data_IF_877020936504
#
_entry.id   IF_877020936504
#
_cell.length_a   1.000
_cell.length_b   1.000
_cell.length_c   1.000
_cell.angle_alpha   90.00
_cell.angle_beta   90.00
_cell.angle_gamma   90.00
#
_symmetry.space_group_name_H-M   'P 1'
#
loop_
_entity.id
_entity.type
_entity.pdbx_description
1 polymer ?
#
# COMPACT_ATOMS: atom_id res chain seq x y z
N UNK A 1 -26.86 0.58 -20.95
CA UNK A 1 -28.01 0.77 -19.81
C UNK A 1 -27.58 0.57 -18.34
N UNK A 2 -27.03 1.69 -17.67
CA UNK A 2 -26.49 1.34 -16.32
C UNK A 2 -27.03 1.52 -15.46
N UNK A 3 -27.57 0.54 -14.15
CA UNK A 3 -28.52 1.06 -13.41
C UNK A 3 -27.86 2.22 -12.31
N UNK A 4 -28.01 3.44 -12.34
CA UNK A 4 -27.68 4.89 -11.67
C UNK A 4 -28.06 4.02 -9.67
N UNK A 5 -27.25 3.32 -9.06
CA UNK A 5 -27.30 2.98 -7.85
C UNK A 5 -27.25 4.12 -7.01
N UNK A 6 -29.62 4.33 -6.74
CA UNK A 6 -29.55 6.03 -6.28
C UNK A 6 -28.59 6.09 -4.55
N UNK A 7 -27.80 6.83 -4.40
CA UNK A 7 -27.01 6.77 -3.19
C UNK A 7 -28.17 7.48 -2.09
N UNK A 8 -27.89 6.72 -1.28
CA UNK A 8 -29.47 7.65 0.29
C UNK A 8 -28.01 8.29 1.01
N UNK A 9 -28.88 9.59 1.56
CA UNK A 9 -27.93 10.24 2.74
C UNK A 9 -27.85 9.57 4.12
N UNK A 10 -28.45 8.21 4.26
CA UNK A 10 -28.46 7.29 5.56
C UNK A 10 -26.85 6.73 5.25
N UNK A 11 -26.10 6.66 4.38
CA UNK A 11 -25.15 5.82 4.29
C UNK A 11 -23.48 6.97 4.09
N UNK A 12 -23.89 8.62 4.24
CA UNK A 12 -22.85 9.70 4.13
C UNK A 12 -22.09 9.77 5.24
N UNK A 13 -20.75 9.56 4.97
CA UNK A 13 -19.82 9.97 6.75
C UNK A 13 -19.12 11.49 6.73
N UNK A 14 -18.98 11.77 7.68
CA UNK A 14 -18.51 13.25 7.63
C UNK A 14 -16.09 12.79 7.50
N UNK A 15 -15.50 13.44 7.29
CA UNK A 15 -14.06 12.22 7.51
C UNK A 15 -14.02 12.57 8.37
N UNK A 16 -14.28 13.13 9.59
CA UNK A 16 -13.83 13.17 10.59
C UNK A 16 -14.76 11.32 11.33
N UNK A 17 -16.10 11.10 10.71
CA UNK A 17 -16.31 9.84 11.33
C UNK A 17 -16.03 8.74 10.44
N UNK A 18 -15.34 9.23 9.24
CA UNK A 18 -14.64 7.62 8.48
C UNK A 18 -13.34 7.56 9.14
N UNK A 19 -12.38 9.12 9.99
CA UNK A 19 -11.32 8.78 10.42
C UNK A 19 -11.63 7.71 11.43
N UNK A 20 -12.83 8.36 12.47
CA UNK A 20 -12.79 7.65 13.52
C UNK A 20 -13.16 5.69 13.30
N UNK A 21 -14.08 5.76 11.68
CA UNK A 21 -14.23 3.95 11.76
C UNK A 21 -12.92 3.45 11.40
N UNK A 22 -12.26 4.35 10.15
CA UNK A 22 -10.51 4.23 9.67
C UNK A 22 -9.74 3.77 11.32
N UNK A 23 -9.72 4.30 12.39
CA UNK A 23 -8.81 3.90 13.29
C UNK A 23 -7.69 4.91 12.75
N UNK A 24 -7.77 6.19 11.91
CA UNK A 24 -6.74 7.02 11.90
C UNK A 24 -7.14 8.71 11.87
N UNK A 25 -5.98 9.48 11.38
CA UNK A 25 -6.71 11.05 11.69
C UNK A 25 -7.36 11.34 10.40
N UNK A 26 -8.18 12.84 11.14
CA UNK A 26 -8.95 13.20 9.84
C UNK A 26 -7.64 13.92 8.64
N UNK A 27 -6.94 14.11 9.03
CA UNK A 27 -5.59 14.88 7.99
C UNK A 27 -5.50 13.36 7.19
N UNK A 28 -5.84 12.51 7.77
CA UNK A 28 -5.37 11.12 6.22
C UNK A 28 -6.18 10.99 5.56
N UNK A 29 -7.58 10.93 5.94
CA UNK A 29 -8.55 10.73 4.97
C UNK A 29 -8.70 11.66 3.96
N UNK A 30 -8.60 13.00 4.57
CA UNK A 30 -9.12 14.33 3.57
C UNK A 30 -7.34 14.16 2.58
N UNK A 31 -6.35 13.44 3.02
CA UNK A 31 -5.42 13.74 2.25
C UNK A 31 -6.06 12.59 0.75
N UNK A 32 -5.70 11.09 1.63
CA UNK A 32 -6.89 10.42 0.77
C UNK A 32 -7.72 10.28 -0.47
N UNK A 33 -8.58 11.47 -0.22
CA UNK A 33 -9.77 12.23 -1.01
C UNK A 33 -8.69 12.90 -2.14
N UNK A 34 -7.66 13.62 -1.24
CA UNK A 34 -7.33 14.50 -2.33
C UNK A 34 -6.34 14.13 -3.50
N UNK A 35 -6.16 12.69 -2.67
CA UNK A 35 -5.05 11.67 -4.06
C UNK A 35 -6.12 10.67 -4.59
N UNK A 36 -7.27 10.82 -4.68
CA UNK A 36 -8.61 10.35 -5.05
C UNK A 36 -8.39 8.70 -4.82
N UNK A 37 -7.52 8.02 -3.54
CA UNK A 37 -7.54 6.72 -3.19
C UNK A 37 -9.09 6.88 -2.38
N UNK A 38 -9.76 7.78 -2.01
CA UNK A 38 -11.20 7.36 -1.17
C UNK A 38 -12.28 8.81 -1.95
N UNK A 39 -12.93 7.83 -2.42
CA UNK A 39 -14.27 8.58 -3.22
C UNK A 39 -15.16 8.95 -2.47
N UNK A 40 -15.35 11.01 -2.68
CA UNK A 40 -16.14 11.87 -1.84
C UNK A 40 -16.92 12.74 -2.77
N UNK A 41 -17.91 13.03 -2.24
CA UNK A 41 -18.57 14.31 -2.67
C UNK A 41 -18.54 15.54 -1.78
N UNK A 42 -19.26 16.55 -2.40
CA UNK A 42 -19.10 17.68 -1.44
C UNK A 42 -20.87 18.16 -1.21
N UNK A 43 -21.13 18.00 0.15
CA UNK A 43 -22.24 18.63 0.28
C UNK A 43 -21.99 20.05 1.24
N UNK A 44 -22.86 20.93 0.45
CA UNK A 44 -21.86 22.32 0.98
C UNK A 44 -20.51 22.42 0.88
N UNK A 45 -19.96 23.16 1.90
CA UNK A 45 -18.13 23.26 2.36
C UNK A 45 -17.81 21.92 2.88
N UNK A 46 -18.17 20.37 2.81
CA UNK A 46 -18.07 19.39 3.41
C UNK A 46 -17.76 18.54 2.63
N UNK A 47 -16.89 17.61 2.32
CA UNK A 47 -16.61 16.32 2.08
C UNK A 47 -17.19 15.57 2.68
N UNK A 48 -17.73 14.43 1.86
CA UNK A 48 -18.60 13.44 2.52
C UNK A 48 -17.98 11.88 1.49
N UNK A 49 -17.97 10.86 2.94
CA UNK A 49 -17.13 9.99 2.17
C UNK A 49 -18.44 9.03 2.17
N UNK A 50 -18.72 7.94 1.51
CA UNK A 50 -19.75 7.02 1.48
C UNK A 50 -19.45 5.68 2.57
N UNK A 51 -20.07 5.13 3.26
CA UNK A 51 -19.66 3.85 4.16
C UNK A 51 -19.14 3.12 3.32
N UNK A 52 -20.04 2.21 2.52
CA UNK A 52 -19.35 1.26 1.57
C UNK A 52 -18.47 1.62 0.62
N UNK A 53 -18.25 2.74 0.32
CA UNK A 53 -16.55 2.88 -0.44
C UNK A 53 -15.48 2.70 0.52
N UNK A 54 -15.87 3.20 2.27
CA UNK A 54 -15.01 3.06 3.09
C UNK A 54 -14.80 1.90 3.45
N UNK A 55 -15.90 1.00 3.83
CA UNK A 55 -15.77 -0.23 4.16
C UNK A 55 -15.45 -1.04 2.79
N UNK A 56 -15.53 -0.98 1.61
CA UNK A 56 -14.81 -1.68 0.46
C UNK A 56 -13.06 -1.13 0.34
N UNK A 57 -12.92 0.05 0.72
CA UNK A 57 -11.17 0.31 0.93
C UNK A 57 -10.75 -0.31 2.34
N UNK A 58 -11.49 -0.58 3.21
CA UNK A 58 -11.15 -1.23 4.60
C UNK A 58 -11.14 -2.83 4.03
N UNK A 59 -12.22 -3.24 3.23
CA UNK A 59 -11.98 -4.86 3.00
C UNK A 59 -11.12 -5.04 2.04
N UNK A 60 -10.16 -3.93 1.10
CA UNK A 60 -9.36 -4.10 0.47
C UNK A 60 -8.39 -4.00 0.71
N UNK A 61 -7.96 -3.46 1.96
CA UNK A 61 -6.58 -3.25 2.83
C UNK A 61 -6.76 -4.41 3.83
N UNK A 62 -7.75 -5.50 4.52
CA UNK A 62 -8.05 -6.33 5.07
C UNK A 62 -7.69 -7.82 4.00
N UNK A 63 -7.89 -7.10 3.15
CA UNK A 63 -7.39 -9.02 2.05
C UNK A 63 -5.72 -8.98 2.01
N UNK A 64 -5.67 -10.30 2.59
CA UNK A 64 -4.54 -10.66 2.34
C UNK A 64 -3.97 -10.35 1.20
N UNK A 65 -2.32 -9.78 1.31
CA UNK A 65 -1.70 -9.42 0.53
C UNK A 65 -1.60 -11.00 -0.79
N UNK A 66 -1.30 -10.82 -2.81
CA UNK A 66 -1.05 -11.74 -2.45
C UNK A 66 0.54 -12.33 -2.21
N UNK A 67 0.99 -13.69 -2.34
CA UNK A 67 2.40 -14.22 -1.90
C UNK A 67 3.38 -12.94 -2.46
N UNK A 68 3.26 -12.64 -3.96
CA UNK A 68 4.06 -11.62 -4.43
C UNK A 68 4.09 -10.23 -4.01
N UNK A 69 2.87 -9.70 -3.97
CA UNK A 69 2.95 -8.23 -2.90
C UNK A 69 3.49 -8.73 -1.01
N UNK A 70 3.10 -9.63 -1.24
CA UNK A 70 4.08 -10.05 1.00
C UNK A 70 5.70 -9.85 0.37
N UNK A 71 6.30 -10.86 -0.64
CA UNK A 71 7.53 -10.66 -1.06
C UNK A 71 8.00 -9.50 -1.54
N UNK A 72 7.32 -8.75 -2.08
CA UNK A 72 7.64 -6.89 -2.75
C UNK A 72 7.44 -6.49 -1.11
N UNK A 73 6.54 -6.38 -0.14
CA UNK A 73 6.71 -5.92 1.20
C UNK A 73 7.73 -5.80 1.86
N UNK A 74 8.05 -7.13 1.96
CA UNK A 74 9.09 -7.94 2.93
C UNK A 74 11.14 -7.14 2.50
N UNK A 75 10.34 -7.42 0.74
CA UNK A 75 11.78 -6.75 0.46
C UNK A 75 12.05 -4.73 0.68
N UNK A 76 11.10 -4.48 0.70
CA UNK A 76 10.46 -2.69 0.86
C UNK A 76 11.22 -2.46 1.94
N UNK A 77 10.29 -3.15 3.30
CA UNK A 77 10.40 -3.01 4.98
C UNK A 77 12.35 -3.24 4.93
N UNK A 78 12.55 -4.37 3.86
CA UNK A 78 14.46 -4.58 4.37
C UNK A 78 15.07 -2.83 3.90
N UNK A 79 14.82 -2.60 2.67
CA UNK A 79 14.93 -0.99 1.88
C UNK A 79 14.93 0.07 3.29
N UNK A 80 13.90 -0.41 3.51
CA UNK A 80 13.68 1.03 5.03
C UNK A 80 14.52 1.16 6.11
N UNK A 81 15.15 -0.03 6.34
CA UNK A 81 16.33 -0.28 7.12
C UNK A 81 17.57 0.41 6.65
N UNK A 82 18.10 0.31 5.19
CA UNK A 82 19.13 0.97 4.57
C UNK A 82 18.49 2.12 4.37
N UNK A 83 17.56 2.77 4.07
CA UNK A 83 17.29 3.92 3.46
C UNK A 83 17.36 4.87 5.07
N UNK A 84 17.51 4.69 5.94
CA UNK A 84 17.68 5.19 7.55
C UNK A 84 18.74 5.48 7.74
N UNK A 85 19.44 4.10 7.41
CA UNK A 85 21.12 4.11 7.61
C UNK A 85 21.70 5.28 6.63
N UNK A 86 21.31 5.21 5.40
CA UNK A 86 21.93 6.03 3.83
C UNK A 86 20.93 6.70 2.75
N UNK A 87 20.09 7.48 3.77
CA UNK A 87 19.36 8.68 3.08
C UNK A 87 19.37 9.18 2.22
N UNK A 88 20.49 9.84 2.34
CA UNK A 88 20.63 10.78 0.49
C UNK A 88 21.44 9.54 -0.45
N UNK A 89 22.02 8.87 -0.59
CA UNK A 89 22.18 7.55 -1.26
C UNK A 89 21.33 6.77 -1.93
N UNK A 90 19.76 6.85 -0.92
CA UNK A 90 19.32 5.32 -1.73
C UNK A 90 17.87 6.73 -2.11
N UNK A 91 17.90 7.63 -1.44
CA UNK A 91 17.17 8.97 -2.24
C UNK A 91 17.63 9.28 -3.45
N UNK A 92 18.97 9.50 -3.56
CA UNK A 92 19.38 10.18 -5.00
C UNK A 92 20.00 8.81 -6.47
N UNK A 93 19.80 7.47 -5.31
CA UNK A 93 19.54 6.79 -6.74
C UNK A 93 18.42 6.33 -7.18
N UNK A 94 17.38 6.43 -6.48
CA UNK A 94 15.77 6.24 -6.61
C UNK A 94 15.67 7.63 -7.63
N UNK A 95 15.90 8.91 -7.27
CA UNK A 95 15.52 9.85 -8.37
C UNK A 95 16.51 9.71 -9.59
N UNK A 96 17.17 8.89 -9.74
CA UNK A 96 18.32 9.23 -11.09
C UNK A 96 17.65 8.00 -11.95
N UNK A 97 17.28 6.99 -10.89
CA UNK A 97 16.62 5.39 -11.82
C UNK A 97 15.09 5.86 -12.43
N UNK A 98 14.20 6.95 -11.39
CA UNK A 98 12.82 7.37 -12.02
C UNK A 98 13.20 8.43 -12.97
N UNK A 99 14.37 9.34 -13.15
CA UNK A 99 13.78 10.00 -14.31
C UNK A 99 14.86 9.46 -15.64
N UNK A 100 15.97 8.45 -15.18
CA UNK A 100 16.22 7.29 -16.72
C UNK A 100 15.18 6.83 -17.18
N UNK A 101 14.24 5.93 -16.67
CA UNK A 101 13.65 5.65 -16.70
C UNK A 101 12.37 6.37 -17.33
N UNK A 102 12.18 7.69 -17.17
CA UNK A 102 11.10 8.55 -17.58
C UNK A 102 11.32 8.68 -19.00
N UNK A 103 12.49 9.01 -18.82
CA UNK A 103 13.68 9.25 -20.55
C UNK A 103 13.58 8.50 -21.60
N UNK A 104 13.36 7.08 -21.05
CA UNK A 104 13.57 5.63 -21.74
C UNK A 104 12.26 5.34 -22.56
N UNK A 105 11.08 5.27 -21.56
CA UNK A 105 9.76 5.63 -21.97
C UNK A 105 9.33 6.55 -22.79
N UNK A 106 9.65 6.57 -23.95
CA UNK A 106 8.97 7.36 -24.95
C UNK A 106 7.44 6.62 -25.21
N UNK A 107 6.54 6.92 -25.03
CA UNK A 107 5.18 6.88 -25.40
C UNK A 107 4.36 5.94 -24.34
N UNK A 108 4.34 5.39 -23.11
CA UNK A 108 3.69 4.09 -22.50
C UNK A 108 3.02 5.53 -21.07
N UNK A 109 1.87 5.78 -20.92
CA UNK A 109 1.00 6.82 -19.68
C UNK A 109 1.05 6.07 -18.58
N UNK A 110 0.84 4.72 -18.54
CA UNK A 110 1.23 4.02 -16.75
C UNK A 110 2.11 4.12 -16.41
N UNK A 111 3.12 3.54 -16.57
CA UNK A 111 4.34 3.89 -16.18
C UNK A 111 5.25 5.33 -16.01
N UNK A 112 4.52 6.09 -16.81
CA UNK A 112 5.03 7.71 -17.08
C UNK A 112 4.16 8.10 -15.43
N UNK A 113 2.85 7.79 -15.06
CA UNK A 113 2.08 8.18 -14.22
C UNK A 113 2.72 7.82 -13.15
N UNK A 114 3.29 6.39 -12.46
CA UNK A 114 3.55 6.08 -11.29
C UNK A 114 5.09 6.32 -11.19
N UNK A 115 5.80 6.69 -12.40
CA UNK A 115 7.26 7.42 -11.60
C UNK A 115 6.87 8.93 -11.72
N UNK A 116 5.89 9.06 -12.12
CA UNK A 116 5.79 10.61 -11.60
C UNK A 116 5.58 11.00 -10.14
N UNK A 117 4.69 9.78 -9.76
CA UNK A 117 4.42 9.91 -8.16
C UNK A 117 5.04 10.13 -8.16
N UNK A 118 6.05 8.80 -7.59
CA UNK A 118 7.50 8.44 -7.23
C UNK A 118 8.18 9.66 -7.06
N UNK A 119 8.12 10.78 -8.05
CA UNK A 119 9.02 11.93 -7.75
C UNK A 119 8.76 12.85 -6.62
N UNK A 120 6.86 12.60 -7.04
CA UNK A 120 6.84 13.75 -5.96
C UNK A 120 6.95 13.10 -4.24
N UNK A 121 6.85 11.85 -4.32
CA UNK A 121 6.99 11.23 -2.80
C UNK A 121 8.23 11.30 -3.00
N UNK A 122 9.35 11.36 -3.56
CA UNK A 122 10.76 11.43 -3.46
C UNK A 122 10.93 12.74 -2.45
N UNK A 123 9.95 14.14 -3.17
CA UNK A 123 10.19 15.27 -3.37
C UNK A 123 9.64 15.49 -1.88
N UNK A 124 8.73 14.67 -0.95
CA UNK A 124 7.67 14.70 0.46
C UNK A 124 9.14 14.25 1.34
N UNK A 125 10.45 14.08 1.19
CA UNK A 125 11.12 13.15 2.32
C UNK A 125 11.28 11.92 2.35
N UNK A 126 12.27 11.22 3.80
CA UNK A 126 12.65 10.10 3.90
C UNK A 126 11.40 9.78 4.40
N UNK A 127 10.74 10.57 5.29
CA UNK A 127 9.46 9.58 5.89
C UNK A 127 7.94 9.14 5.23
N UNK A 128 8.03 9.99 3.99
CA UNK A 128 7.21 10.08 3.42
C UNK A 128 7.26 8.35 2.63
N UNK A 129 8.71 8.33 1.99
CA UNK A 129 8.98 7.23 1.23
C UNK A 129 8.67 6.09 2.42
N UNK A 130 9.57 5.98 3.57
CA UNK A 130 8.99 4.91 4.47
C UNK A 130 7.71 4.50 4.76
N UNK A 131 6.95 5.40 4.59
CA UNK A 131 5.30 5.44 4.83
C UNK A 131 5.28 4.36 3.63
N UNK A 132 5.53 5.11 1.97
CA UNK A 132 5.14 4.45 1.20
C UNK A 132 5.37 3.01 0.52
N UNK A 133 6.72 2.61 1.14
CA UNK A 133 7.12 1.42 1.52
C UNK A 133 6.93 -0.05 1.91
N UNK A 134 6.42 0.64 3.48
CA UNK A 134 5.44 -0.25 4.21
C UNK A 134 4.31 -0.06 4.19
N UNK A 135 3.59 0.83 3.74
CA UNK A 135 1.88 0.43 4.03
C UNK A 135 0.92 -0.70 2.73
N UNK A 136 -0.12 -1.14 3.22
CA UNK A 136 -0.60 -1.75 2.57
C UNK A 136 -1.87 -1.40 1.68
N UNK A 137 -1.96 0.10 1.59
CA UNK A 137 -3.14 0.64 0.98
C UNK A 137 -2.59 0.49 -0.61
N UNK A 138 -3.67 0.17 -1.23
CA UNK A 138 -3.78 0.23 -2.76
C UNK A 138 -2.71 0.83 -3.84
N UNK A 139 -2.90 2.20 -3.34
CA UNK A 139 -1.59 3.25 -4.18
C UNK A 139 -0.43 2.78 -4.08
N UNK A 140 0.25 2.48 -2.67
CA UNK A 140 1.85 2.14 -2.05
C UNK A 140 2.12 0.35 -2.62
N UNK A 141 0.87 -0.20 -3.09
CA UNK A 141 0.80 -1.95 -3.44
C UNK A 141 1.35 -1.15 -5.30
N UNK A 142 0.88 -0.57 -5.49
CA UNK A 142 0.88 0.11 -7.37
C UNK A 142 2.40 0.71 -7.35
N UNK A 143 2.55 1.43 -6.33
CA UNK A 143 3.53 2.40 -6.31
C UNK A 143 5.13 1.04 -5.71
N UNK A 144 5.06 0.53 -5.12
CA UNK A 144 6.14 -1.32 -5.07
C UNK A 144 5.74 -1.81 -6.17
N UNK A 145 4.73 -2.11 -6.84
CA UNK A 145 4.79 -2.49 -8.35
C UNK A 145 6.11 -1.85 -9.27
N UNK A 146 5.78 -0.52 -8.83
CA UNK A 146 6.47 0.48 -9.89
C UNK A 146 7.59 0.87 -9.23
N UNK A 147 8.48 0.14 -8.49
CA UNK A 147 9.56 1.20 -7.38
C UNK A 147 10.94 1.40 -8.45
N UNK A 148 11.24 2.69 -8.32
CA UNK A 148 12.57 2.73 -8.68
C UNK A 148 13.73 2.69 -8.11
N UNK A 149 13.55 2.40 -6.96
CA UNK A 149 14.78 1.24 -6.17
C UNK A 149 15.95 0.16 -6.59
N UNK A 150 15.61 -0.16 -7.64
CA UNK A 150 16.44 -0.94 -8.09
C UNK A 150 18.01 -1.07 -7.88
N UNK A 151 18.75 -1.59 -7.70
CA UNK A 151 19.83 -1.68 -7.22
C UNK A 151 19.94 -0.90 -5.82
N UNK A 152 19.46 -0.57 -5.02
CA UNK A 152 19.15 0.24 -3.76
C UNK A 152 19.35 -0.99 -2.17
N UNK A 153 18.78 -2.00 -3.00
CA UNK A 153 19.37 -3.17 -2.00
C UNK A 153 20.60 -4.11 -2.33
N UNK A 154 21.75 -4.24 -1.84
CA UNK A 154 22.80 -5.26 -1.73
C UNK A 154 22.20 -6.31 -2.39
N UNK A 155 23.28 -7.33 -3.04
CA UNK A 155 22.49 -8.95 -3.50
C UNK A 155 22.21 -9.41 -2.59
N UNK A 156 23.48 -9.37 -1.69
CA UNK A 156 23.20 -10.94 -0.32
C UNK A 156 22.31 -10.40 0.81
N UNK A 157 22.23 -8.71 1.31
CA UNK A 157 20.74 -8.63 2.04
C UNK A 157 19.42 -9.22 1.52
N UNK A 158 19.33 -8.83 -0.38
CA UNK A 158 18.08 -9.49 -0.77
C UNK A 158 17.62 -10.72 -0.61
N UNK A 159 19.29 -11.56 -1.35
CA UNK A 159 19.21 -12.71 -1.03
C UNK A 159 18.40 -13.65 0.38
N UNK A 160 19.08 -12.84 1.57
CA UNK A 160 18.23 -13.30 2.97
C UNK A 160 17.34 -13.35 3.39
N UNK A 161 16.57 -11.86 2.90
CA UNK A 161 15.29 -11.49 3.05
C UNK A 161 14.46 -12.03 2.41
N UNK A 162 14.97 -12.46 1.42
CA UNK A 162 13.45 -13.70 0.02
C UNK A 162 14.08 -14.88 1.03
N UNK A 163 15.08 -15.46 1.40
CA UNK A 163 15.32 -16.46 2.03
C UNK A 163 14.30 -17.06 3.29
N UNK A 164 14.41 -15.72 4.39
CA UNK A 164 13.42 -15.63 5.73
C UNK A 164 11.87 -15.47 4.96
N UNK A 165 11.61 -14.73 4.05
CA UNK A 165 10.03 -14.72 3.67
C UNK A 165 9.70 -15.71 3.47
N UNK A 166 10.68 -16.83 2.45
CA UNK A 166 9.98 -18.27 2.17
C UNK A 166 10.03 -18.76 3.41
N UNK A 167 11.04 -18.73 4.23
CA UNK A 167 10.53 -19.43 5.70
C UNK A 167 9.58 -19.13 6.25
N UNK A 168 9.30 -17.88 6.70
CA UNK A 168 7.80 -17.49 7.03
C UNK A 168 6.62 -17.50 6.37
N UNK A 169 6.53 -17.68 4.98
CA UNK A 169 5.48 -18.01 4.32
C UNK A 169 5.27 -18.87 4.46
N UNK A 170 6.04 -20.60 4.65
CA UNK A 170 6.04 -21.64 4.32
C UNK A 170 5.33 -21.85 6.18
N UNK A 171 5.95 -21.23 7.31
CA UNK A 171 5.03 -21.54 8.28
C UNK A 171 3.75 -20.89 8.84
N UNK A 172 3.63 -20.35 8.16
CA UNK A 172 2.15 -19.25 8.55
C UNK A 172 0.89 -20.00 7.60
N UNK A 173 1.43 -20.62 6.22
CA UNK A 173 0.77 -21.77 5.59
C UNK A 173 0.49 -23.19 5.89
N UNK A 174 1.31 -23.35 6.55
CA UNK A 174 1.41 -24.93 7.13
C UNK A 174 0.82 -25.39 8.58
N UNK A 175 0.25 -24.47 8.82
CA UNK A 175 -0.16 -24.97 10.61
C UNK A 175 -1.94 -25.61 9.84
N UNK A 176 -1.39 -26.73 10.37
CA UNK A 176 -2.73 -27.30 9.85
C UNK A 176 -3.96 -26.90 10.75
N UNK A 177 -5.07 -26.94 10.44
CA UNK A 177 -6.22 -26.51 11.38
C UNK A 177 -6.22 -27.46 12.81
N UNK A 178 -5.94 -26.87 13.43
CA UNK A 178 -6.37 -27.57 15.02
C UNK A 178 -7.37 -28.78 15.33
N UNK A 179 -6.57 -30.01 15.00
CA UNK A 179 -8.09 -30.56 15.24
C UNK A 179 -8.66 -30.42 17.04
N UNK A 180 -9.25 -29.87 16.88
CA UNK A 180 -9.95 -30.68 17.82
C UNK A 180 -10.69 -31.58 18.37
N UNK A 181 -9.61 -32.37 19.27
CA UNK A 181 -9.70 -33.42 19.88
C UNK A 181 -11.16 -33.46 20.21
N UNK A 182 -12.61 -34.21 19.81
CA UNK A 182 -13.81 -34.21 20.22
C UNK A 182 -12.99 -36.18 20.24
N UNK A 183 -12.31 -36.66 21.63
CA UNK A 183 -12.57 -37.91 21.87
C UNK A 183 -14.00 -38.02 22.50
N UNK A 184 -14.63 -38.60 22.31
CA UNK A 184 -16.06 -39.87 22.53
C UNK A 184 -15.33 -41.14 22.19
N UNK A 185 -14.44 -41.70 23.62
CA UNK A 185 -14.99 -42.50 24.16
C UNK A 185 -15.82 -43.55 24.02
N UNK A 186 -16.05 -44.90 23.45
CA UNK A 186 -16.64 -45.59 24.34
C UNK A 186 -18.06 -45.80 24.85
N UNK A 187 -19.02 -46.27 23.79
CA UNK A 187 -20.33 -47.07 24.44
C UNK A 187 -20.68 -47.53 23.50
#
# INVERSE_FOLDING_TARGET
MNPTRRKSAAGMLSTGDAARIMGSSRQHVVDMCTRGELPFIWIGRHRRVQRSDLDSLLDVQHRQLTRDQERSLWLHRALVGRLMEQPDQVMNLARKNAIHLLRQQQRTGMTTHWLTEWLRVLDRGVDEVAEVLTSRNPLSLELRQNSPFAGALPQETRSRVLAAFVQHWRDDHHTPPKRTGHDLAEA
#
